data_IF_172062262739
#
_entry.id   IF_172062262739
#
_cell.length_a   1.000
_cell.length_b   1.000
_cell.length_c   1.000
_cell.angle_alpha   90.00
_cell.angle_beta   90.00
_cell.angle_gamma   90.00
#
_symmetry.space_group_name_H-M   'P 1'
#
loop_
_entity.id
_entity.type
_entity.pdbx_description
1 polymer ?
#
# COMPACT_ATOMS: atom_id res chain seq x y z
N UNK A 1 34.38 9.90 12.48
CA UNK A 1 33.79 10.17 11.70
C UNK A 1 33.71 9.60 10.19
N UNK A 2 34.87 9.63 9.37
CA UNK A 2 35.37 9.21 8.12
C UNK A 2 34.77 7.46 8.14
N UNK A 3 35.22 6.84 9.03
CA UNK A 3 35.12 5.30 9.21
C UNK A 3 33.79 5.01 9.12
N UNK A 4 32.59 5.71 9.72
CA UNK A 4 31.58 6.09 9.75
C UNK A 4 30.86 6.32 8.00
N UNK A 5 31.33 7.38 7.57
CA UNK A 5 30.70 8.04 6.12
C UNK A 5 30.95 7.00 5.13
N UNK A 6 32.50 6.19 5.43
CA UNK A 6 33.30 5.39 4.36
C UNK A 6 32.22 3.87 4.23
N UNK A 7 31.41 3.60 5.85
CA UNK A 7 30.76 2.87 5.55
C UNK A 7 29.37 2.78 5.21
N UNK A 8 28.85 4.24 5.71
CA UNK A 8 27.19 4.54 4.94
C UNK A 8 27.56 4.20 3.31
N UNK A 9 28.26 5.06 2.77
CA UNK A 9 28.29 5.35 1.45
C UNK A 9 28.64 3.69 0.94
N UNK A 10 29.12 3.06 1.61
CA UNK A 10 29.59 1.18 0.90
C UNK A 10 28.13 0.91 0.86
N UNK A 11 27.55 1.00 2.37
CA UNK A 11 26.28 0.06 2.48
C UNK A 11 25.26 0.49 1.75
N UNK A 12 24.84 1.78 1.49
CA UNK A 12 24.23 2.65 0.65
C UNK A 12 24.17 2.73 -1.10
N UNK A 13 25.36 1.88 -1.38
CA UNK A 13 26.11 0.84 -2.87
C UNK A 13 25.88 2.68 -3.80
N UNK A 14 26.54 3.63 -2.61
CA UNK A 14 26.90 5.02 -3.55
C UNK A 14 28.17 4.87 -3.91
N UNK A 15 28.99 4.07 -3.13
CA UNK A 15 30.47 4.00 -3.39
C UNK A 15 31.34 5.18 -4.16
N UNK A 16 31.17 6.02 -3.81
CA UNK A 16 32.35 7.31 -3.96
C UNK A 16 33.88 6.97 -4.28
N UNK A 17 34.37 6.30 -3.98
CA UNK A 17 35.79 5.82 -3.46
C UNK A 17 36.58 6.71 -2.84
N UNK A 18 36.38 7.50 -2.41
CA UNK A 18 37.05 8.97 -1.82
C UNK A 18 38.03 8.46 -0.49
N UNK A 19 37.69 7.54 0.48
CA UNK A 19 37.83 7.14 1.29
C UNK A 19 38.50 5.55 0.82
N UNK A 20 39.56 5.18 1.47
CA UNK A 20 40.25 3.84 0.93
C UNK A 20 40.46 2.87 2.63
N UNK A 21 40.06 2.15 3.33
CA UNK A 21 40.52 2.14 4.56
C UNK A 21 42.22 1.09 4.54
N UNK A 22 43.31 1.56 5.54
CA UNK A 22 43.82 0.29 5.39
C UNK A 22 43.97 -0.83 5.93
N UNK A 23 45.27 -1.73 5.77
CA UNK A 23 44.79 -2.72 6.26
C UNK A 23 44.33 -3.87 7.36
N UNK A 24 44.63 -2.60 8.00
CA UNK A 24 44.58 -2.70 10.03
C UNK A 24 42.97 -2.64 9.99
N UNK A 25 42.80 -1.71 9.47
CA UNK A 25 41.18 -1.26 9.75
C UNK A 25 39.82 -2.16 8.75
N UNK A 26 40.49 -2.44 7.63
CA UNK A 26 39.78 -3.87 6.57
C UNK A 26 38.66 -4.69 7.57
N UNK A 27 39.02 -5.19 8.61
CA UNK A 27 37.97 -6.16 9.59
C UNK A 27 37.43 -5.12 10.08
N UNK A 28 37.30 -4.34 10.30
CA UNK A 28 36.25 -3.73 11.38
C UNK A 28 35.04 -3.01 9.91
N UNK A 29 35.50 -2.74 9.40
CA UNK A 29 35.35 -1.77 8.04
C UNK A 29 34.08 -3.73 7.52
N UNK A 30 34.73 -4.52 7.28
CA UNK A 30 33.67 -5.51 6.64
C UNK A 30 32.65 -6.05 7.73
N UNK A 31 32.75 -6.28 9.40
CA UNK A 31 32.66 -6.58 10.45
C UNK A 31 31.00 -5.35 10.29
N UNK A 32 31.10 -3.97 10.06
CA UNK A 32 30.30 -2.83 10.14
C UNK A 32 29.49 -3.02 8.54
N UNK A 33 30.10 -3.07 7.77
CA UNK A 33 29.70 -3.49 6.39
C UNK A 33 28.31 -4.90 6.34
N UNK A 34 28.77 -5.71 7.42
CA UNK A 34 27.95 -7.01 7.91
C UNK A 34 26.60 -6.70 8.83
N UNK A 35 26.91 -6.29 9.75
CA UNK A 35 26.15 -5.39 10.45
C UNK A 35 25.02 -4.65 10.09
N UNK A 36 25.49 -3.94 9.19
CA UNK A 36 24.44 -2.58 8.39
C UNK A 36 23.42 -3.41 7.48
N UNK A 37 24.01 -4.41 6.22
CA UNK A 37 23.39 -5.30 5.68
C UNK A 37 22.73 -6.11 6.50
N UNK A 38 22.58 -6.58 7.68
CA UNK A 38 21.54 -7.15 8.56
C UNK A 38 20.72 -6.36 9.43
N UNK A 39 21.17 -5.30 9.25
CA UNK A 39 20.02 -4.48 9.98
C UNK A 39 18.90 -3.84 8.76
N UNK A 40 19.56 -3.74 7.33
CA UNK A 40 18.73 -3.22 6.15
C UNK A 40 18.50 -4.41 5.91
N UNK A 41 18.36 -5.64 6.04
CA UNK A 41 17.48 -6.91 5.89
C UNK A 41 16.15 -6.91 6.90
N UNK A 42 16.64 -6.59 7.89
CA UNK A 42 15.39 -6.89 9.02
C UNK A 42 14.53 -5.59 9.15
N UNK A 43 15.02 -4.53 8.41
CA UNK A 43 14.13 -3.53 7.91
C UNK A 43 13.01 -3.57 6.24
N UNK A 44 13.90 -4.04 5.68
CA UNK A 44 13.09 -4.54 4.48
C UNK A 44 12.20 -5.68 5.04
N UNK A 45 12.60 -6.48 5.63
CA UNK A 45 11.91 -7.54 5.63
C UNK A 45 10.46 -7.02 6.41
N UNK A 46 10.66 -5.76 7.57
CA UNK A 46 9.56 -5.13 8.54
C UNK A 46 8.34 -4.71 7.00
N UNK A 47 8.86 -3.95 6.69
CA UNK A 47 8.34 -3.02 5.25
C UNK A 47 7.82 -4.07 4.50
N UNK A 48 8.55 -5.24 3.66
CA UNK A 48 7.38 -6.40 3.65
C UNK A 48 6.35 -6.54 4.11
N UNK A 49 6.48 -6.97 5.09
CA UNK A 49 5.28 -7.78 5.63
C UNK A 49 3.84 -6.26 6.31
N UNK A 50 4.74 -5.08 5.99
CA UNK A 50 3.61 -3.74 6.09
C UNK A 50 2.87 -3.66 4.78
N UNK A 51 3.30 -3.91 3.78
CA UNK A 51 3.36 -3.67 2.78
C UNK A 51 2.51 -4.68 2.23
N UNK A 52 2.99 -6.04 2.79
CA UNK A 52 1.95 -7.14 1.79
C UNK A 52 0.53 -7.08 2.69
N UNK A 53 0.48 -6.90 3.88
CA UNK A 53 -1.02 -6.20 4.61
C UNK A 53 -1.67 -5.10 4.29
N UNK A 54 -0.80 -4.13 3.60
CA UNK A 54 -1.59 -2.81 3.10
C UNK A 54 -2.05 -3.48 1.66
N UNK A 55 -1.08 -4.15 0.94
CA UNK A 55 -1.72 -4.83 -0.32
C UNK A 55 -2.30 -5.62 -1.04
N UNK A 56 -2.87 -6.29 0.38
CA UNK A 56 -3.91 -7.06 0.54
C UNK A 56 -5.31 -6.11 0.63
N UNK A 57 -5.30 -4.97 1.22
CA UNK A 57 -6.33 -4.01 1.62
C UNK A 57 -6.67 -3.30 -0.10
N UNK A 58 -5.22 -2.94 -0.33
CA UNK A 58 -5.65 -2.40 -2.12
C UNK A 58 -6.32 -2.99 -2.83
N UNK A 59 -5.67 -4.37 -3.50
CA UNK A 59 -6.26 -5.51 -3.90
C UNK A 59 -7.67 -5.75 -3.64
N UNK A 60 -8.46 -5.69 -2.38
CA UNK A 60 -9.56 -5.95 -2.06
C UNK A 60 -10.36 -4.82 -2.90
N UNK A 61 -10.23 -3.40 -2.64
CA UNK A 61 -10.43 -2.59 -3.01
C UNK A 61 -11.00 -2.16 -4.52
N UNK A 62 -9.54 -2.73 -4.90
CA UNK A 62 -9.56 -2.63 -6.72
C UNK A 62 -10.76 -3.90 -7.49
N UNK A 63 -10.19 -5.06 -6.67
CA UNK A 63 -11.58 -6.27 -6.84
C UNK A 63 -13.08 -5.92 -7.10
N UNK A 64 -13.18 -4.94 -5.70
CA UNK A 64 -14.55 -3.99 -5.80
C UNK A 64 -14.67 -2.99 -6.76
N UNK A 65 -13.81 -2.24 -7.36
CA UNK A 65 -14.03 -0.98 -8.26
C UNK A 65 -14.38 -2.06 -9.59
N UNK A 66 -13.56 -2.95 -10.09
CA UNK A 66 -13.62 -3.76 -10.95
C UNK A 66 -14.97 -4.72 -11.22
N UNK A 67 -15.57 -4.87 -10.16
CA UNK A 67 -17.22 -5.64 -10.09
C UNK A 67 -18.14 -4.36 -9.66
N UNK A 68 -17.72 -3.97 -9.38
CA UNK A 68 -18.19 -2.25 -9.20
C UNK A 68 -18.33 -1.67 -10.68
N UNK A 69 -17.72 -1.69 -11.44
CA UNK A 69 -17.56 -1.47 -13.03
C UNK A 69 -18.32 -0.98 -14.39
N UNK A 70 -19.08 -2.58 -14.32
CA UNK A 70 -20.06 -2.69 -14.77
C UNK A 70 -21.91 -2.25 -14.25
N UNK A 71 -21.85 -2.54 -13.65
CA UNK A 71 -23.19 -1.86 -12.73
C UNK A 71 -22.94 -0.39 -12.73
N UNK A 72 -21.96 0.25 -12.58
CA UNK A 72 -21.69 1.26 -12.36
C UNK A 72 -21.76 2.24 -13.92
N UNK A 73 -21.29 0.96 -14.96
CA UNK A 73 -21.33 1.83 -16.19
C UNK A 73 -22.70 1.61 -17.31
N UNK A 74 -23.46 0.70 -16.07
CA UNK A 74 -24.67 0.38 -16.55
C UNK A 74 -25.58 1.51 -16.17
N UNK A 75 -25.44 2.06 -14.74
CA UNK A 75 -26.22 3.07 -14.06
C UNK A 75 -25.97 4.47 -15.00
N UNK A 76 -24.64 4.31 -15.55
CA UNK A 76 -24.38 5.60 -16.43
C UNK A 76 -25.15 6.00 -18.00
N UNK A 77 -25.47 5.00 -18.02
CA UNK A 77 -26.04 4.58 -19.67
C UNK A 77 -27.38 4.72 -19.38
N UNK A 78 -28.13 3.89 -18.11
CA UNK A 78 -29.25 4.62 -17.56
C UNK A 78 -30.09 5.47 -17.76
N UNK A 79 -28.75 6.33 -16.94
CA UNK A 79 -29.22 7.53 -16.56
C UNK A 79 -28.79 8.98 -17.79
N UNK A 80 -27.77 8.12 -19.19
CA UNK A 80 -27.66 8.61 -20.22
C UNK A 80 -28.87 8.52 -20.74
N UNK A 81 -29.69 7.84 -20.69
CA UNK A 81 -30.91 7.27 -21.60
C UNK A 81 -32.03 8.17 -20.87
N UNK A 82 -32.39 8.11 -19.84
CA UNK A 82 -33.61 8.84 -19.09
C UNK A 82 -32.79 10.28 -19.01
N UNK A 83 -31.97 10.83 -18.84
CA UNK A 83 -31.89 12.43 -18.86
C UNK A 83 -31.89 12.79 -20.11
N UNK A 84 -32.12 12.70 -20.99
CA UNK A 84 -33.21 12.86 -22.42
C UNK A 84 -34.60 14.13 -21.41
N UNK A 85 -35.36 13.07 -20.65
CA UNK A 85 -36.47 13.99 -19.80
C UNK A 85 -37.10 12.86 -18.83
N UNK A 86 -37.04 13.94 -17.80
CA UNK A 86 -37.52 14.07 -16.35
C UNK A 86 -36.71 13.38 -15.21
N UNK A 87 -36.13 14.24 -14.39
CA UNK A 87 -35.63 13.14 -13.33
C UNK A 87 -36.74 12.86 -11.86
N UNK A 88 -37.23 11.81 -12.04
CA UNK A 88 -37.80 11.39 -10.83
C UNK A 88 -36.83 10.20 -10.41
N UNK A 89 -36.57 9.77 -9.27
CA UNK A 89 -35.77 9.58 -8.41
C UNK A 89 -36.57 7.97 -7.72
N UNK A 90 -36.68 7.37 -8.65
CA UNK A 90 -36.96 6.17 -8.63
C UNK A 90 -37.43 5.17 -7.28
N UNK A 91 -38.19 5.16 -6.17
CA UNK A 91 -38.40 4.75 -5.13
C UNK A 91 -37.10 3.59 -4.89
N UNK A 92 -37.25 2.37 -5.98
CA UNK A 92 -36.45 1.15 -6.20
C UNK A 92 -34.79 1.45 -5.90
N UNK A 93 -34.34 2.77 -6.28
CA UNK A 93 -32.71 3.23 -6.67
C UNK A 93 -33.01 3.46 -4.79
N UNK A 94 -33.82 4.17 -3.77
CA UNK A 94 -33.79 4.43 -2.18
C UNK A 94 -33.79 3.69 -1.67
N UNK A 95 -34.76 2.17 -2.09
CA UNK A 95 -34.44 1.03 -1.15
C UNK A 95 -32.97 0.48 -1.48
N UNK A 96 -32.76 0.44 -2.43
CA UNK A 96 -31.35 -0.46 -2.73
C UNK A 96 -30.21 0.18 -1.92
N UNK A 97 -30.46 1.71 -1.96
CA UNK A 97 -28.97 2.83 -1.63
C UNK A 97 -29.66 2.62 0.36
N UNK A 98 -30.47 2.14 0.57
CA UNK A 98 -31.02 1.94 2.27
C UNK A 98 -30.01 0.79 2.52
N UNK A 99 -30.98 -0.43 1.46
CA UNK A 99 -30.12 -1.60 2.16
C UNK A 99 -28.16 -1.94 2.13
N UNK A 100 -28.03 -1.09 1.43
CA UNK A 100 -26.33 -0.89 1.48
C UNK A 100 -25.58 -0.46 2.61
N UNK A 101 -26.16 0.37 2.95
CA UNK A 101 -26.04 1.27 4.06
C UNK A 101 -26.38 0.79 5.43
N UNK A 102 -27.19 0.03 5.57
CA UNK A 102 -27.59 -0.97 6.79
C UNK A 102 -26.59 -2.39 6.37
N UNK A 103 -26.15 -3.31 5.72
CA UNK A 103 -24.89 -3.94 5.30
C UNK A 103 -23.99 -3.52 5.70
N UNK A 104 -23.67 -1.89 5.47
CA UNK A 104 -22.02 -1.06 5.98
C UNK A 104 -22.20 -1.33 7.36
N UNK A 105 -23.79 -0.72 7.62
CA UNK A 105 -23.51 -0.43 9.50
C UNK A 105 -23.05 -1.95 10.15
N UNK A 106 -23.58 -2.86 9.30
CA UNK A 106 -23.41 -4.32 10.39
C UNK A 106 -22.00 -4.70 10.41
N UNK A 107 -21.83 -4.94 8.96
CA UNK A 107 -20.01 -5.04 8.77
C UNK A 107 -18.77 -4.25 9.95
N UNK A 108 -19.65 -2.78 10.23
CA UNK A 108 -18.40 -2.24 10.88
C UNK A 108 -18.51 -2.30 12.15
N UNK A 109 -19.92 -2.92 12.26
CA UNK A 109 -20.08 -3.29 13.92
C UNK A 109 -19.16 -4.65 14.19
N UNK A 110 -19.21 -5.52 13.35
CA UNK A 110 -18.44 -6.84 13.46
C UNK A 110 -16.99 -6.33 13.86
N UNK A 111 -16.71 -5.73 12.55
CA UNK A 111 -15.07 -5.31 12.73
C UNK A 111 -14.74 -4.59 14.10
N UNK A 112 -15.65 -3.98 14.81
CA UNK A 112 -15.23 -3.31 15.82
C UNK A 112 -15.37 -4.26 17.48
N UNK A 113 -16.06 -5.49 17.50
CA UNK A 113 -16.17 -6.71 18.74
C UNK A 113 -14.60 -7.54 18.29
N UNK A 114 -14.41 -7.67 16.64
CA UNK A 114 -12.89 -8.70 16.48
C UNK A 114 -11.57 -7.44 17.38
#
# INVERSE_FOLDING_TARGET
FEAFYFCFITTSTIGFGDLVPSARSLLICWAYILAGLALTTMVLELVRRQYAASWARVRELSARLHTLSGPLALAIRKMAETGAGQVEMDADLMAELRQLDLALADEAAERRRA
#
